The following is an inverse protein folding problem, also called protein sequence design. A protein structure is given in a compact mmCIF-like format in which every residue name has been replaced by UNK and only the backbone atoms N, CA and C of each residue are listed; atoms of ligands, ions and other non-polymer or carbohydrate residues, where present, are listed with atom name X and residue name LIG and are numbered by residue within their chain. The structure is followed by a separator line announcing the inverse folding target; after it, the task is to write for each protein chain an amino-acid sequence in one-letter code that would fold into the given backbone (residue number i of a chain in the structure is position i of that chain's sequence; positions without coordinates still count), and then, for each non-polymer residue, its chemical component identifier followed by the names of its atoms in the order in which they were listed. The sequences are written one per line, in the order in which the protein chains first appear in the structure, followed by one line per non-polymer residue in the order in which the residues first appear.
data_IF_235644791771
#
_entry.id   IF_235644791771
#
_cell.length_a   1.000
_cell.length_b   1.000
_cell.length_c   1.000
_cell.angle_alpha   90.00
_cell.angle_beta   90.00
_cell.angle_gamma   90.00
#
_symmetry.space_group_name_H-M   'P 1'
#
loop_
_entity.id
_entity.type
_entity.pdbx_description
1 polymer ?
#
# COMPACT_ATOMS: atom_id res chain seq x y z
N UNK A 1 -8.80 -19.97 22.95
CA UNK A 1 -8.50 -18.90 21.96
C UNK A 1 -9.91 -18.43 21.95
N UNK A 2 -10.38 -17.22 22.22
CA UNK A 2 -11.61 -16.59 22.37
C UNK A 2 -11.41 -15.37 21.19
N UNK A 3 -13.01 -14.66 21.12
CA UNK A 3 -12.86 -13.72 20.23
C UNK A 3 -11.95 -12.24 20.62
N UNK A 4 -12.28 -12.27 21.88
CA UNK A 4 -11.43 -10.93 22.29
C UNK A 4 -9.83 -11.10 22.12
N UNK A 5 -8.94 -12.07 22.71
CA UNK A 5 -7.89 -12.41 22.31
C UNK A 5 -7.32 -12.41 20.84
N UNK A 6 -8.12 -12.77 19.91
CA UNK A 6 -7.83 -12.34 18.39
C UNK A 6 -7.89 -11.43 18.24
N UNK A 7 -8.83 -10.04 18.70
CA UNK A 7 -8.95 -9.11 18.50
C UNK A 7 -7.62 -8.13 19.07
N UNK A 8 -7.22 -8.46 20.51
CA UNK A 8 -5.92 -7.83 20.60
C UNK A 8 -5.10 -8.03 19.76
N UNK A 9 -4.92 -9.01 18.98
CA UNK A 9 -3.43 -9.86 18.11
C UNK A 9 -3.77 -8.84 16.74
N UNK A 10 -4.93 -8.36 16.78
CA UNK A 10 -5.68 -7.53 15.28
C UNK A 10 -5.41 -6.11 15.55
N UNK A 11 -5.54 -5.62 16.80
CA UNK A 11 -5.23 -4.45 16.90
C UNK A 11 -3.15 -4.12 16.94
N UNK A 12 -2.56 -5.16 17.81
CA UNK A 12 -1.04 -4.86 17.32
C UNK A 12 -0.53 -4.99 16.13
N UNK A 13 -1.32 -5.72 15.16
CA UNK A 13 -1.07 -6.17 13.89
C UNK A 13 -1.29 -4.51 13.31
N UNK A 14 -2.49 -3.56 13.49
CA UNK A 14 -2.64 -2.71 12.81
C UNK A 14 -1.87 -1.61 13.29
N UNK A 15 -1.02 -1.82 14.52
CA UNK A 15 -0.11 -0.77 14.60
C UNK A 15 1.66 -0.90 14.12
N UNK A 16 1.66 -2.33 13.67
CA UNK A 16 2.50 -2.70 12.78
C UNK A 16 2.24 -1.88 11.15
N UNK A 17 0.92 -2.25 11.00
CA UNK A 17 0.43 -1.68 9.33
C UNK A 17 0.34 0.10 9.42
N UNK A 18 0.00 0.33 10.34
CA UNK A 18 0.27 2.16 10.23
C UNK A 18 2.12 2.12 10.13
N UNK A 19 2.73 1.65 10.80
CA UNK A 19 4.10 1.73 10.80
C UNK A 19 4.98 1.88 9.80
N UNK A 20 4.00 0.88 8.64
CA UNK A 20 4.71 0.41 7.68
C UNK A 20 4.16 1.16 6.75
N UNK A 21 2.66 1.75 6.83
CA UNK A 21 2.01 2.74 5.85
C UNK A 21 3.20 4.08 5.72
N UNK A 22 3.05 4.66 6.88
CA UNK A 22 4.17 5.33 7.17
C UNK A 22 4.81 5.94 6.71
N UNK A 23 6.16 4.54 6.91
CA UNK A 23 7.06 4.43 5.71
C UNK A 23 7.34 4.49 4.23
N UNK A 24 6.03 4.21 3.99
CA UNK A 24 5.57 4.07 2.54
C UNK A 24 5.10 5.11 1.72
N UNK A 25 4.47 6.36 2.90
CA UNK A 25 4.17 7.72 2.76
C UNK A 25 5.54 8.20 2.70
N UNK A 26 6.46 8.06 3.76
CA UNK A 26 7.67 9.09 3.60
C UNK A 26 8.64 8.79 2.63
N UNK A 27 8.65 7.51 1.88
CA UNK A 27 8.91 7.22 0.47
C UNK A 27 8.52 7.85 -0.78
N UNK A 28 7.14 7.65 -1.02
CA UNK A 28 6.28 8.67 -1.60
C UNK A 28 6.24 10.05 -1.80
N UNK A 29 6.39 10.72 -0.42
CA UNK A 29 6.97 11.82 -0.56
C UNK A 29 8.04 12.87 -1.17
N UNK A 30 9.37 11.70 -1.17
CA UNK A 30 10.47 11.84 -1.65
C UNK A 30 10.56 11.71 -3.20
N UNK A 31 9.66 10.65 -3.32
CA UNK A 31 9.51 10.77 -4.65
C UNK A 31 8.67 11.78 -5.40
N UNK A 32 7.93 12.13 -4.99
CA UNK A 32 7.27 13.57 -5.17
C UNK A 32 8.28 14.87 -5.25
N UNK A 33 9.05 15.04 -3.93
CA UNK A 33 10.12 16.01 -4.50
C UNK A 33 10.74 15.98 -5.59
N UNK A 34 11.27 14.56 -6.14
CA UNK A 34 12.21 14.38 -7.29
C UNK A 34 11.23 14.81 -8.61
N UNK A 35 10.27 14.14 -8.56
CA UNK A 35 9.08 14.56 -9.69
C UNK A 35 8.79 16.30 -9.93
N UNK A 36 8.81 16.61 -8.73
CA UNK A 36 8.53 18.33 -8.59
C UNK A 36 9.97 19.26 -9.31
N UNK A 37 11.04 18.48 -9.03
CA UNK A 37 12.25 19.14 -9.16
C UNK A 37 12.59 18.65 -11.34
N UNK A 38 11.99 17.83 -12.03
CA UNK A 38 12.12 16.91 -12.87
C UNK A 38 10.79 17.67 -13.82
N UNK A 39 10.04 18.55 -12.84
CA UNK A 39 8.28 18.99 -14.07
C UNK A 39 7.64 17.76 -14.39
N UNK A 40 7.89 16.31 -13.75
CA UNK A 40 6.98 15.33 -13.88
C UNK A 40 5.46 15.36 -12.95
N UNK A 41 5.01 14.35 -13.37
CA UNK A 41 3.23 14.67 -13.50
C UNK A 41 3.37 13.69 -11.97
N UNK A 42 2.54 14.03 -10.60
CA UNK A 42 2.56 12.87 -9.69
C UNK A 42 1.56 11.75 -10.10
N UNK A 43 0.73 11.51 -11.08
CA UNK A 43 0.11 10.94 -11.28
C UNK A 43 0.66 10.20 -12.28
N UNK A 44 0.89 8.20 -12.40
CA UNK A 44 1.78 7.95 -12.75
C UNK A 44 0.61 6.76 -13.56
N UNK A 45 -0.04 6.22 -14.11
CA UNK A 45 -0.99 5.23 -14.72
C UNK A 45 -0.04 3.83 -14.88
N UNK A 46 1.00 3.81 -15.37
CA UNK A 46 1.59 2.65 -16.22
C UNK A 46 2.75 2.42 -14.84
N UNK A 47 3.27 2.99 -13.85
CA UNK A 47 3.47 2.96 -12.87
C UNK A 47 2.72 1.88 -11.76
N UNK A 48 1.55 2.43 -11.67
CA UNK A 48 0.22 1.94 -10.59
C UNK A 48 -0.11 0.54 -11.18
N UNK A 49 -0.61 0.37 -12.47
CA UNK A 49 -0.86 -0.38 -13.34
C UNK A 49 -0.07 -1.84 -12.70
N UNK A 50 1.61 -1.23 -13.55
CA UNK A 50 2.64 -2.32 -12.23
C UNK A 50 2.63 -2.78 -11.27
N UNK A 51 2.63 -1.81 -10.18
CA UNK A 51 1.78 -2.32 -8.71
C UNK A 51 1.19 -3.35 -8.55
N UNK A 52 -0.10 -2.99 -9.47
CA UNK A 52 -1.82 -3.67 -9.23
C UNK A 52 -1.31 -5.02 -9.61
N UNK A 53 -0.66 -5.04 -10.59
CA UNK A 53 0.21 -6.59 -11.03
C UNK A 53 0.82 -7.24 -10.21
N UNK A 54 2.21 -6.54 -10.08
CA UNK A 54 2.63 -7.48 -9.43
C UNK A 54 2.69 -7.44 -7.92
N UNK A 55 1.75 -7.14 -7.19
CA UNK A 55 0.53 -7.78 -5.70
C UNK A 55 -0.34 -8.21 -5.86
N UNK A 56 -1.16 -9.03 -7.41
CA UNK A 56 -2.23 -9.64 -7.55
C UNK A 56 -0.90 -11.01 -7.67
N UNK A 57 -0.09 -11.18 -8.47
CA UNK A 57 0.97 -12.25 -9.05
C UNK A 57 1.04 -12.53 -7.70
N UNK A 58 1.74 -12.02 -6.53
CA UNK A 58 2.31 -12.33 -5.26
C UNK A 58 1.40 -12.92 -3.87
N UNK A 59 0.02 -11.93 -4.42
CA UNK A 59 -1.08 -12.76 -3.87
C UNK A 59 -1.36 -14.08 -3.98
N UNK A 60 -1.09 -14.64 -5.24
CA UNK A 60 -2.09 -15.88 -5.81
C UNK A 60 -0.66 -16.84 -4.90
N UNK A 61 0.74 -16.38 -5.28
CA UNK A 61 1.61 -17.11 -4.63
C UNK A 61 2.16 -17.43 -3.60
N UNK A 62 1.15 -16.51 -2.54
CA UNK A 62 1.14 -17.06 -0.93
C UNK A 62 0.54 -17.65 -0.55
N UNK A 63 -1.34 -17.98 -1.30
CA UNK A 63 -1.76 -19.04 -0.90
C UNK A 63 -2.71 -18.20 0.11
N UNK A 64 -2.43 -17.57 0.88
CA UNK A 64 -3.24 -16.92 2.00
C UNK A 64 -4.92 -16.54 1.29
N UNK A 65 -5.91 -16.23 2.86
CA UNK A 65 -7.19 -16.31 2.57
C UNK A 65 -8.13 -14.91 1.99
N UNK A 66 -7.22 -13.97 1.55
CA UNK A 66 -7.40 -12.91 0.67
C UNK A 66 -7.22 -13.17 -0.58
N UNK A 67 -8.09 -12.67 -1.58
CA UNK A 67 -7.47 -13.43 -3.27
C UNK A 67 -6.81 -11.88 -3.76
N UNK A 68 -5.95 -12.46 -4.97
CA UNK A 68 -5.28 -11.58 -5.72
C UNK A 68 -5.91 -9.94 -6.28
N UNK A 69 -7.26 -10.27 -5.97
CA UNK A 69 -8.25 -8.89 -6.32
C UNK A 69 -8.29 -8.33 -4.74
N UNK A 70 -8.56 -8.64 -3.61
CA UNK A 70 -8.67 -8.18 -2.64
C UNK A 70 -7.34 -7.33 -2.15
N UNK A 71 -6.34 -8.01 -2.78
CA UNK A 71 -4.92 -7.24 -2.75
C UNK A 71 -5.02 -6.24 -3.52
N UNK A 72 -5.39 -6.41 -4.84
CA UNK A 72 -5.36 -4.92 -5.59
C UNK A 72 -6.19 -4.01 -5.02
N UNK A 73 -7.33 -3.99 -4.54
CA UNK A 73 -8.09 -2.80 -3.85
C UNK A 73 -7.68 -2.23 -3.09
N UNK A 74 -7.00 -3.40 -1.95
CA UNK A 74 -6.32 -2.27 -0.78
C UNK A 74 -5.10 -1.96 -1.37
N UNK A 75 -4.32 -2.24 -2.22
CA UNK A 75 -2.97 -1.37 -2.70
C UNK A 75 -3.51 -0.30 -3.34
N UNK A 76 -4.72 -0.44 -4.00
CA UNK A 76 -5.00 1.18 -5.13
C UNK A 76 -5.57 2.17 -4.28
N UNK A 77 -5.88 1.86 -2.70
CA UNK A 77 -6.52 3.01 -1.71
C UNK A 77 -5.24 3.37 -1.06
N UNK A 78 -3.95 2.68 -0.90
CA UNK A 78 -2.57 2.67 -0.17
C UNK A 78 -1.97 3.34 -1.24
N UNK A 79 -2.25 3.60 -2.36
CA UNK A 79 -1.86 4.04 -3.01
C UNK A 79 -2.24 5.72 -3.56
N UNK A 80 -3.38 5.77 -3.65
CA UNK A 80 -4.05 6.88 -3.53
C UNK A 80 -4.20 7.88 -2.39
N UNK A 81 -3.99 7.50 -1.15
CA UNK A 81 -3.73 8.01 -0.25
C UNK A 81 -2.37 8.66 -0.13
N UNK A 82 -1.27 7.54 -0.10
CA UNK A 82 -0.21 8.25 -0.25
C UNK A 82 0.16 9.23 -1.28
N UNK A 83 -0.58 8.76 -2.77
CA UNK A 83 -0.31 10.38 -3.70
C UNK A 83 -0.61 11.65 -2.99
N UNK A 84 -1.48 11.76 -2.04
CA UNK A 84 -1.67 13.02 -0.97
C UNK A 84 -0.24 13.40 -0.52
N UNK A 85 0.28 12.44 -0.20
CA UNK A 85 1.92 13.88 0.11
C UNK A 85 2.94 13.96 -0.75
N UNK A 86 2.29 13.34 -2.19
CA UNK A 86 4.03 13.71 -2.91
C UNK A 86 3.43 15.14 -3.32
N UNK A 87 2.35 16.27 -3.26
CA UNK A 87 1.88 17.17 -3.51
C UNK A 87 2.81 18.54 -2.70
#
# INVERSE_FOLDING_TARGET
MDINEWRIRIDELNDELMSLLNKRATYAAEIGKIKKQKGLPVFDEGREQSVLNLVAEKAAKAGGPLSPESFQNIFRVIMEETRKVEE
#
